data_IF_307627362740
#
_entry.id   IF_307627362740
#
_cell.length_a   1.000
_cell.length_b   1.000
_cell.length_c   1.000
_cell.angle_alpha   90.00
_cell.angle_beta   90.00
_cell.angle_gamma   90.00
#
_symmetry.space_group_name_H-M   'P 1'
#
loop_
_entity.id
_entity.type
_entity.pdbx_description
1 polymer ?
#
# COMPACT_ATOMS: atom_id res chain seq x y z
N UNK A 1 11.53 20.09 7.88
CA UNK A 1 12.37 19.54 8.99
C UNK A 1 13.81 18.62 8.51
N UNK A 2 13.57 18.44 6.99
CA UNK A 2 14.73 17.59 6.89
C UNK A 2 15.32 18.35 5.13
N UNK A 3 14.36 19.42 5.02
CA UNK A 3 14.96 20.61 3.85
C UNK A 3 15.25 19.74 2.23
N UNK A 4 15.55 18.85 2.20
CA UNK A 4 15.94 18.40 0.99
C UNK A 4 15.02 17.03 1.22
N UNK A 5 14.54 16.36 -0.38
CA UNK A 5 14.11 15.20 -0.39
C UNK A 5 15.60 13.97 -0.39
N UNK A 6 17.05 14.52 -0.76
CA UNK A 6 17.80 13.88 -0.06
C UNK A 6 17.62 13.10 1.53
N UNK A 7 18.27 13.64 1.78
CA UNK A 7 18.15 14.35 3.34
C UNK A 7 17.30 13.61 3.91
N UNK A 8 15.93 13.86 3.93
CA UNK A 8 14.57 12.29 3.74
C UNK A 8 15.18 11.26 3.35
N UNK A 9 15.69 10.92 2.50
CA UNK A 9 16.30 9.43 2.22
C UNK A 9 17.21 8.70 2.68
N UNK A 10 18.42 10.07 2.97
CA UNK A 10 19.14 9.52 3.96
C UNK A 10 18.86 8.88 5.39
N UNK A 11 17.73 10.15 5.87
CA UNK A 11 17.64 9.55 7.29
C UNK A 11 16.75 8.44 7.79
N UNK A 12 15.39 8.07 6.11
CA UNK A 12 15.24 6.57 6.35
C UNK A 12 16.23 5.51 6.17
N UNK A 13 16.92 5.73 5.28
CA UNK A 13 17.94 4.42 4.86
C UNK A 13 18.96 4.25 6.02
N UNK A 14 19.02 4.94 6.65
CA UNK A 14 19.56 4.80 8.17
C UNK A 14 18.84 3.63 9.01
N UNK A 15 17.80 3.77 9.02
CA UNK A 15 17.37 2.65 9.38
C UNK A 15 17.56 0.86 9.01
N UNK A 16 17.72 0.90 7.82
CA UNK A 16 18.04 -0.38 7.05
C UNK A 16 19.36 -0.68 6.75
N UNK A 17 20.38 0.34 6.80
CA UNK A 17 21.70 0.52 6.69
C UNK A 17 22.26 -0.08 8.19
N UNK A 18 21.62 0.42 9.38
CA UNK A 18 21.87 -0.03 10.70
C UNK A 18 21.27 -1.71 11.09
N UNK A 19 20.34 -2.11 10.53
CA UNK A 19 20.12 -3.25 10.78
C UNK A 19 20.92 -4.68 10.77
N UNK A 20 20.88 -5.28 11.72
CA UNK A 20 21.82 -6.26 12.22
C UNK A 20 21.61 -7.66 11.38
N UNK A 21 22.44 -8.35 11.08
CA UNK A 21 23.21 -9.61 10.54
C UNK A 21 21.75 -10.68 10.23
N UNK A 22 21.40 -10.53 11.79
CA UNK A 22 19.83 -11.75 12.32
C UNK A 22 18.68 -11.21 12.01
N UNK A 23 18.44 -9.91 11.41
CA UNK A 23 17.06 -9.26 10.93
C UNK A 23 16.72 -9.29 9.38
N UNK A 24 15.73 -8.97 9.23
CA UNK A 24 15.65 -9.30 7.48
C UNK A 24 14.91 -7.50 6.94
N UNK A 25 15.19 -7.28 6.16
CA UNK A 25 14.70 -5.85 5.16
C UNK A 25 13.36 -6.66 4.37
N UNK A 26 12.70 -5.49 4.18
CA UNK A 26 11.82 -6.20 3.23
C UNK A 26 11.45 -4.15 2.55
N UNK A 27 11.43 -4.48 1.48
CA UNK A 27 11.69 -3.43 0.16
C UNK A 27 10.73 -3.75 -0.65
N UNK A 28 9.82 -2.22 -1.45
CA UNK A 28 9.08 -2.08 -2.44
C UNK A 28 9.85 -2.01 -3.85
N UNK A 29 10.08 -3.13 -4.54
CA UNK A 29 10.48 -2.99 -6.13
C UNK A 29 9.58 -1.59 -6.96
N UNK A 30 8.26 -1.57 -6.68
CA UNK A 30 7.64 -0.52 -7.08
C UNK A 30 8.04 1.21 -6.76
N UNK A 31 8.82 1.43 -5.83
CA UNK A 31 9.34 2.43 -5.67
C UNK A 31 10.63 2.47 -6.26
N UNK A 32 10.96 3.61 -6.86
CA UNK A 32 12.33 3.97 -7.88
C UNK A 32 13.64 3.76 -6.46
N UNK A 33 13.20 4.16 -5.02
CA UNK A 33 14.00 4.42 -4.13
C UNK A 33 14.35 2.95 -3.27
N UNK A 34 13.12 1.45 -3.38
CA UNK A 34 13.25 0.88 -3.23
C UNK A 34 14.30 0.16 -2.64
N UNK A 35 15.47 -0.30 -3.70
CA UNK A 35 16.26 -1.02 -3.88
C UNK A 35 17.73 -0.28 -3.25
N UNK A 36 17.30 1.44 -3.46
CA UNK A 36 18.45 1.96 -2.70
C UNK A 36 18.42 2.25 -1.06
N UNK A 37 17.08 2.25 -0.62
CA UNK A 37 16.91 1.98 1.06
C UNK A 37 17.82 1.04 1.53
N UNK A 38 17.82 -0.52 1.06
CA UNK A 38 18.60 -1.95 1.31
C UNK A 38 20.20 -1.83 0.92
N UNK A 39 20.33 -1.00 0.14
CA UNK A 39 21.89 -1.53 -0.55
C UNK A 39 23.18 -0.97 0.46
N UNK A 40 23.28 -1.20 1.68
CA UNK A 40 23.85 -0.82 2.66
C UNK A 40 23.25 -2.10 3.58
N UNK A 41 22.76 -2.65 3.84
CA UNK A 41 21.95 -3.37 4.77
C UNK A 41 22.66 -4.61 5.06
N UNK A 42 23.21 -4.64 6.13
CA UNK A 42 23.77 -6.45 6.88
C UNK A 42 22.65 -7.64 6.48
N UNK A 43 21.43 -7.04 6.83
CA UNK A 43 20.23 -7.73 7.06
C UNK A 43 20.17 -8.69 5.89
N UNK A 44 18.77 -9.73 5.68
CA UNK A 44 18.70 -10.29 4.09
C UNK A 44 17.47 -9.57 3.81
N UNK A 45 17.61 -9.17 2.21
CA UNK A 45 16.96 -8.30 1.75
C UNK A 45 15.78 -9.49 1.37
N UNK A 46 14.45 -9.26 1.70
CA UNK A 46 13.13 -9.62 0.59
C UNK A 46 12.46 -8.01 0.00
N UNK A 47 12.04 -8.71 -1.17
CA UNK A 47 11.74 -7.64 -1.87
C UNK A 47 9.79 -8.02 -1.81
N UNK A 48 9.00 -7.14 -2.16
CA UNK A 48 7.68 -6.86 -3.00
C UNK A 48 7.40 -6.04 -3.79
N UNK A 49 6.13 -6.48 -4.88
CA UNK A 49 5.75 -5.71 -5.66
C UNK A 49 4.29 -6.25 -6.51
N UNK A 50 3.74 -5.03 -7.03
CA UNK A 50 2.76 -5.48 -7.49
C UNK A 50 2.56 -5.41 -9.12
N UNK A 51 4.16 -5.49 -9.81
CA UNK A 51 4.29 -5.16 -11.00
C UNK A 51 5.29 -6.05 -11.60
N UNK A 52 6.04 -6.32 -10.33
CA UNK A 52 7.53 -7.25 -10.88
C UNK A 52 7.76 -8.87 -10.39
N UNK A 53 8.67 -9.41 -11.07
CA UNK A 53 8.60 -10.02 -10.30
C UNK A 53 9.43 -10.22 -8.55
N UNK A 54 9.18 -10.72 -7.74
CA UNK A 54 9.19 -10.25 -6.14
C UNK A 54 9.32 -11.12 -4.76
N UNK A 55 10.19 -11.47 -4.00
CA UNK A 55 9.68 -12.57 -2.97
C UNK A 55 7.91 -12.61 -2.46
N UNK A 56 7.71 -11.71 -2.50
CA UNK A 56 6.10 -11.20 -2.33
C UNK A 56 5.51 -10.72 -3.13
N UNK A 57 4.96 -11.34 -3.99
CA UNK A 57 4.29 -10.52 -5.70
C UNK A 57 2.46 -10.71 -5.24
N UNK A 58 2.25 -9.42 -5.25
CA UNK A 58 1.01 -9.02 -5.54
C UNK A 58 0.39 -8.87 -6.19
N UNK A 59 -1.13 -8.64 -6.83
CA UNK A 59 -1.84 -8.26 -8.38
C UNK A 59 -3.44 -7.64 -7.34
N UNK A 60 -4.00 -6.74 -8.66
CA UNK A 60 -5.19 -6.18 -8.29
C UNK A 60 -5.90 -6.63 -9.02
N UNK A 61 -6.79 -7.68 -8.83
CA UNK A 61 -7.89 -8.41 -9.61
C UNK A 61 -8.79 -7.55 -10.24
N UNK A 62 -9.27 -7.04 -9.18
CA UNK A 62 -10.75 -6.51 -9.86
C UNK A 62 -10.65 -5.44 -8.46
N UNK A 63 -11.11 -4.03 -8.77
CA UNK A 63 -11.46 -2.83 -7.69
C UNK A 63 -12.91 -2.12 -7.28
N UNK A 64 -13.53 -2.03 -6.45
CA UNK A 64 -15.03 -1.46 -6.40
C UNK A 64 -14.98 -0.84 -5.21
N UNK A 65 -15.91 0.40 -5.06
CA UNK A 65 -15.66 1.23 -3.78
C UNK A 65 -16.30 0.65 -2.51
N UNK A 66 -16.32 -0.96 -2.64
CA UNK A 66 -16.61 -2.28 -1.43
C UNK A 66 -15.43 -2.72 -1.12
N UNK A 67 -14.53 -2.70 -2.35
CA UNK A 67 -13.35 -2.94 -1.77
C UNK A 67 -12.01 -3.76 -3.14
N UNK A 68 -11.35 -4.29 -2.57
CA UNK A 68 -10.57 -5.10 -3.83
C UNK A 68 -10.56 -6.30 -3.58
N UNK A 69 -10.47 -7.26 -5.26
CA UNK A 69 -9.99 -8.57 -4.75
C UNK A 69 -8.77 -8.69 -5.25
N UNK A 70 -7.48 -9.36 -4.64
CA UNK A 70 -6.36 -8.77 -4.74
C UNK A 70 -6.09 -10.51 -4.95
N UNK A 71 -4.84 -10.60 -5.19
CA UNK A 71 -4.10 -12.19 -5.58
C UNK A 71 -2.82 -11.83 -4.94
N UNK A 72 -2.39 -12.55 -3.60
CA UNK A 72 -1.14 -12.60 -3.20
C UNK A 72 -0.28 -13.58 -3.16
N UNK A 73 0.99 -13.79 -3.65
CA UNK A 73 1.75 -15.18 -3.99
C UNK A 73 0.83 -16.32 -4.06
N UNK A 74 -0.24 -16.32 -5.56
CA UNK A 74 -1.44 -17.15 -6.14
C UNK A 74 -2.59 -17.46 -4.73
N UNK A 75 -2.95 -16.82 -4.31
CA UNK A 75 -3.85 -16.90 -3.45
C UNK A 75 -5.34 -15.60 -3.54
N UNK A 76 -6.03 -15.74 -3.91
CA UNK A 76 -6.94 -14.75 -3.70
C UNK A 76 -7.33 -14.63 -2.65
N UNK A 77 -7.89 -13.14 -2.35
CA UNK A 77 -8.51 -12.22 -1.46
C UNK A 77 -9.29 -11.17 -1.41
N UNK A 78 -10.40 -11.30 -0.72
CA UNK A 78 -10.92 -9.74 -0.69
C UNK A 78 -10.66 -9.04 -0.05
N UNK A 79 -10.82 -7.98 -0.15
CA UNK A 79 -10.37 -6.97 1.07
C UNK A 79 -11.30 -5.67 1.22
N UNK A 80 -11.43 -5.08 2.03
CA UNK A 80 -12.29 -3.67 2.23
C UNK A 80 -12.22 -2.68 2.04
N UNK A 81 -10.17 -2.65 1.34
CA UNK A 81 -9.52 -1.10 1.06
C UNK A 81 -9.98 -1.06 -0.32
N UNK A 82 -9.52 0.09 -0.96
CA UNK A 82 -9.50 0.67 -2.52
C UNK A 82 -7.87 1.17 -2.61
N UNK A 83 -7.64 1.05 -3.68
CA UNK A 83 -6.08 1.48 -4.47
C UNK A 83 -5.67 1.08 -4.28
N UNK A 84 -4.65 0.94 -5.35
CA UNK A 84 -3.61 0.40 -5.36
C UNK A 84 -2.43 0.54 -4.33
N UNK A 85 -2.40 1.92 -3.87
CA UNK A 85 -1.10 1.82 -2.82
C UNK A 85 -1.65 1.34 -1.86
N UNK A 86 -2.70 0.89 -1.14
CA UNK A 86 -3.68 0.45 -0.06
C UNK A 86 -2.99 -1.26 -0.60
N UNK A 87 -3.17 -1.82 -1.49
CA UNK A 87 -2.77 -2.58 -2.21
C UNK A 87 -1.35 -3.34 -1.63
N UNK A 88 -0.44 -2.45 -2.16
CA UNK A 88 1.28 -2.02 -2.00
C UNK A 88 1.12 -2.48 -0.31
N UNK A 89 0.30 -1.73 0.57
CA UNK A 89 1.07 -1.58 1.86
C UNK A 89 0.16 -2.94 2.39
N UNK A 90 -0.81 -3.88 2.00
CA UNK A 90 -1.45 -4.75 2.24
C UNK A 90 -0.35 -5.98 2.29
N UNK A 91 0.16 -5.90 1.12
CA UNK A 91 1.35 -6.83 0.35
C UNK A 91 2.50 -6.50 1.08
N UNK A 92 3.10 -5.62 2.13
CA UNK A 92 3.87 -5.55 2.65
C UNK A 92 3.54 -5.98 3.94
N UNK A 93 2.68 -5.77 4.60
CA UNK A 93 1.88 -6.22 5.60
C UNK A 93 1.85 -7.76 5.66
N UNK A 94 1.35 -8.17 4.56
CA UNK A 94 1.91 -10.04 4.20
C UNK A 94 3.29 -10.44 4.36
N UNK A 95 4.23 -9.84 3.57
CA UNK A 95 5.23 -10.07 3.82
C UNK A 95 6.07 -10.33 5.21
N UNK A 96 5.59 -9.34 5.55
CA UNK A 96 6.51 -8.90 7.32
C UNK A 96 5.83 -10.05 8.14
N UNK A 97 4.88 -10.10 8.16
CA UNK A 97 4.14 -11.41 8.80
C UNK A 97 4.39 -12.70 8.60
N UNK A 98 4.86 -12.94 7.60
CA UNK A 98 4.99 -14.31 6.59
C UNK A 98 6.65 -14.34 7.20
N UNK A 99 7.04 -13.56 7.29
CA UNK A 99 8.78 -13.32 7.79
C UNK A 99 8.85 -13.72 8.95
N UNK A 100 8.19 -13.04 10.08
CA UNK A 100 8.00 -12.80 11.17
C UNK A 100 7.72 -14.82 11.65
N UNK A 101 7.09 -15.48 10.75
CA UNK A 101 6.78 -16.85 10.86
C UNK A 101 5.64 -16.97 11.53
N UNK A 102 4.38 -16.06 10.57
CA UNK A 102 3.16 -16.37 10.76
C UNK A 102 3.04 -17.49 9.13
N UNK A 103 2.39 -18.29 9.49
CA UNK A 103 1.31 -18.76 7.74
C UNK A 103 0.79 -18.23 7.34
N UNK A 104 1.12 -18.21 5.76
CA UNK A 104 0.39 -17.70 4.72
C UNK A 104 -1.41 -17.46 4.76
N UNK A 105 -1.91 -18.33 4.81
CA UNK A 105 -3.03 -18.63 5.03
C UNK A 105 -4.22 -17.27 6.60
N UNK A 106 -3.37 -18.06 7.48
CA UNK A 106 -3.15 -17.02 8.63
C UNK A 106 -3.61 -15.64 8.49
N UNK A 107 -2.50 -15.29 7.68
CA UNK A 107 -2.09 -14.07 6.92
C UNK A 107 -3.31 -13.12 6.27
N UNK A 108 -3.84 -14.18 5.51
CA UNK A 108 -4.69 -13.88 4.26
C UNK A 108 -6.17 -13.91 4.92
N UNK A 109 -6.21 -14.64 6.02
CA UNK A 109 -8.06 -14.37 6.77
C UNK A 109 -7.51 -13.23 7.65
N UNK A 110 -6.68 -13.09 8.05
CA UNK A 110 -6.59 -12.00 8.90
C UNK A 110 -6.39 -10.27 8.06
N UNK A 111 -6.19 -10.45 6.92
CA UNK A 111 -6.14 -9.14 5.73
C UNK A 111 -7.05 -8.77 5.50
N UNK A 112 -7.90 -10.11 5.19
CA UNK A 112 -9.62 -10.04 4.55
C UNK A 112 -10.50 -9.52 5.87
N UNK A 113 -10.00 -9.29 7.14
CA UNK A 113 -10.89 -8.70 7.86
C UNK A 113 -11.15 -7.65 8.49
N UNK A 114 -9.46 -7.09 7.76
CA UNK A 114 -9.10 -5.91 8.01
C UNK A 114 -9.84 -4.44 7.26
N UNK A 115 -10.66 -3.48 8.56
CA UNK A 115 -11.31 -2.43 7.85
C UNK A 115 -9.99 -1.23 8.15
N UNK A 116 -10.58 -0.53 6.69
CA UNK A 116 -9.91 1.17 6.95
C UNK A 116 -9.86 1.87 8.13
N UNK A 117 -8.75 2.52 8.26
CA UNK A 117 -8.76 3.56 8.95
C UNK A 117 -9.67 4.53 9.38
N UNK A 118 -10.52 5.24 9.56
CA UNK A 118 -11.58 6.66 9.58
C UNK A 118 -10.58 7.50 8.97
N UNK A 119 -10.96 8.34 8.07
CA UNK A 119 -10.11 9.18 7.18
C UNK A 119 -9.04 9.09 6.37
N UNK A 120 -8.97 7.78 6.15
CA UNK A 120 -7.76 7.08 5.35
C UNK A 120 -8.91 6.59 3.87
N UNK A 121 -8.82 6.91 2.88
CA UNK A 121 -9.74 6.08 1.79
C UNK A 121 -11.01 5.49 2.34
N UNK A 122 -11.93 6.64 3.39
CA UNK A 122 -12.95 6.10 3.79
C UNK A 122 -14.28 6.05 2.99
N UNK A 123 -14.94 4.88 2.74
CA UNK A 123 -15.79 5.54 1.46
C UNK A 123 -17.30 5.04 2.00
N UNK A 124 -17.82 6.67 2.06
CA UNK A 124 -19.22 6.58 2.65
C UNK A 124 -20.58 6.17 1.98
N UNK A 125 -21.03 5.23 1.44
CA UNK A 125 -22.43 5.50 0.87
C UNK A 125 -23.47 5.94 1.10
N UNK A 126 -23.60 7.10 -0.26
CA UNK A 126 -25.37 7.76 0.62
C UNK A 126 -26.56 6.69 -0.32
N UNK A 127 -27.55 7.02 0.69
CA UNK A 127 -29.16 6.28 -0.12
C UNK A 127 -29.40 6.70 -1.34
N UNK A 128 -28.87 8.65 -1.50
CA UNK A 128 -28.76 8.96 -2.87
C UNK A 128 -28.26 8.84 -4.42
N UNK A 129 -27.50 8.01 -3.99
CA UNK A 129 -26.83 7.17 -5.11
C UNK A 129 -24.89 7.80 -5.36
N UNK A 130 -24.36 8.36 -4.53
CA UNK A 130 -23.14 9.23 -4.61
C UNK A 130 -22.19 8.10 -3.30
N UNK A 131 -21.27 7.92 -3.65
CA UNK A 131 -20.55 7.89 -2.62
C UNK A 131 -19.24 9.37 -2.28
N UNK A 132 -19.42 9.46 -0.98
CA UNK A 132 -18.05 10.39 -0.18
C UNK A 132 -16.97 9.29 0.04
N UNK A 133 -15.94 9.93 -0.12
CA UNK A 133 -14.74 9.59 0.21
C UNK A 133 -13.95 10.49 0.79
N UNK A 134 -13.23 10.22 2.46
CA UNK A 134 -12.76 10.93 3.24
C UNK A 134 -11.22 10.56 3.62
N UNK A 135 -10.67 11.52 3.22
CA UNK A 135 -8.85 10.80 3.46
C UNK A 135 -7.94 12.29 3.69
N UNK A 136 -6.94 11.98 4.23
CA UNK A 136 -6.04 12.86 4.88
C UNK A 136 -4.95 13.20 3.50
N UNK A 137 -5.11 12.87 2.49
CA UNK A 137 -4.02 13.21 1.71
C UNK A 137 -4.25 14.62 1.85
N UNK A 138 -2.56 15.19 2.06
CA UNK A 138 -2.30 17.01 2.48
C UNK A 138 -1.09 17.13 1.77
N UNK A 139 -0.67 16.10 0.75
CA UNK A 139 0.20 16.31 0.05
C UNK A 139 0.32 16.38 -1.09
N UNK A 140 0.42 16.97 -2.50
CA UNK A 140 0.64 16.75 -4.17
C UNK A 140 0.43 15.24 -4.28
N UNK A 141 1.06 14.58 -4.31
CA UNK A 141 1.43 13.04 -4.39
C UNK A 141 0.10 12.28 -3.68
N UNK A 142 -0.19 12.44 -2.30
CA UNK A 142 -0.86 11.39 -1.75
C UNK A 142 -2.58 12.20 -2.33
N UNK A 143 -2.28 13.29 -2.80
CA UNK A 143 -3.72 13.72 -3.28
C UNK A 143 -4.36 13.14 -4.68
N UNK A 144 -3.09 12.79 -5.87
CA UNK A 144 -3.19 12.26 -6.86
C UNK A 144 -3.13 10.98 -6.82
N UNK A 145 -2.84 10.48 -5.92
CA UNK A 145 -3.21 8.80 -5.50
C UNK A 145 -4.55 8.80 -5.27
N UNK A 146 -4.81 9.16 -4.06
CA UNK A 146 -6.45 9.41 -3.82
C UNK A 146 -7.35 9.31 -4.76
N UNK A 147 -7.33 10.52 -6.10
CA UNK A 147 -7.76 10.87 -7.02
C UNK A 147 -7.69 9.83 -8.20
N UNK A 148 -6.73 9.32 -8.80
CA UNK A 148 -6.54 8.35 -9.40
C UNK A 148 -7.31 6.49 -8.56
N UNK A 149 -6.84 6.75 -7.52
CA UNK A 149 -8.10 5.00 -6.97
C UNK A 149 -9.48 5.32 -7.57
N UNK A 150 -10.32 6.52 -7.11
CA UNK A 150 -11.16 7.26 -7.40
C UNK A 150 -11.23 7.29 -8.54
N UNK A 151 -10.59 7.68 -10.03
CA UNK A 151 -10.93 7.04 -11.44
C UNK A 151 -10.63 5.99 -11.86
N UNK A 152 -9.94 4.97 -11.19
CA UNK A 152 -9.34 3.34 -11.59
C UNK A 152 -10.95 2.80 -10.85
N UNK A 153 -11.65 3.08 -10.14
CA UNK A 153 -13.18 2.97 -10.27
C UNK A 153 -13.98 2.86 -10.67
N UNK A 154 -13.87 4.25 -11.09
CA UNK A 154 -15.09 4.90 -11.92
C UNK A 154 -15.23 4.20 -13.30
N UNK A 155 -14.09 4.35 -13.40
CA UNK A 155 -13.42 3.23 -15.30
C UNK A 155 -13.91 4.27 -16.17
N UNK A 156 -14.15 6.01 -15.82
CA UNK A 156 -14.98 7.47 -16.66
C UNK A 156 -16.00 7.28 -16.50
N UNK A 157 -16.73 6.67 -15.46
CA UNK A 157 -18.39 6.51 -15.41
C UNK A 157 -18.11 7.85 -13.94
N UNK A 158 -19.26 8.92 -13.99
CA UNK A 158 -20.09 9.61 -13.08
C UNK A 158 -18.96 10.77 -13.03
N UNK A 159 -19.09 11.42 -11.86
CA UNK A 159 -18.71 13.44 -11.88
C UNK A 159 -17.92 12.75 -10.85
N UNK A 160 -16.24 13.71 -10.33
CA UNK A 160 -15.58 13.53 -9.01
C UNK A 160 -16.05 14.75 -8.90
N UNK A 161 -16.08 15.43 -7.57
CA UNK A 161 -16.24 16.80 -6.93
C UNK A 161 -15.61 16.75 -5.64
N UNK A 162 -14.15 17.48 -5.75
CA UNK A 162 -12.91 17.00 -4.72
C UNK A 162 -13.28 18.91 -3.79
N UNK A 163 -13.16 18.34 -2.59
CA UNK A 163 -13.24 19.64 -1.42
C UNK A 163 -11.93 19.01 -1.10
N UNK A 164 -11.18 20.25 -0.59
CA UNK A 164 -9.64 20.74 -0.03
C UNK A 164 -9.62 21.94 1.11
N UNK A 165 -9.42 21.31 2.12
CA UNK A 165 -9.56 22.32 3.29
C UNK A 165 -7.64 21.95 3.76
N UNK A 166 -7.11 22.77 4.20
CA UNK A 166 -6.00 23.37 4.37
C UNK A 166 -6.25 24.26 6.26
#
# INVERSE_FOLDING_TARGET
>A
YHKTVENYLKAKKKFFDDMPKNAFSLTNLDDKNGLVMTQNTRSKVYTYSLRSLSDFKGRVLESHFEGMLLDFNNHELMVQFIGKFNASNLLAVFGAAVLLGKKEEDVLVALSTLHPVAGRFDAIRSPQGYTAIVDYAHTPDALVNVLNAIHDVLEGRGKVITVVGA
#
